data_IF_844274308516
#
_entry.id   IF_844274308516
#
_cell.length_a   1.000
_cell.length_b   1.000
_cell.length_c   1.000
_cell.angle_alpha   90.00
_cell.angle_beta   90.00
_cell.angle_gamma   90.00
#
_symmetry.space_group_name_H-M   'P 1'
#
loop_
_entity.id
_entity.type
_entity.pdbx_description
1 polymer ?
#
# COMPACT_ATOMS: atom_id res chain seq x y z
N UNK A 1 11.78 -8.44 3.03
CA UNK A 1 11.45 -9.63 4.13
C UNK A 1 12.09 -10.75 2.88
N UNK A 2 11.31 -10.60 1.77
CA UNK A 2 11.99 -11.38 0.58
C UNK A 2 12.92 -11.64 -0.14
N UNK A 3 13.58 -9.60 -0.23
CA UNK A 3 14.91 -9.83 -0.71
C UNK A 3 16.02 -9.75 0.04
N UNK A 4 15.87 -9.79 1.28
CA UNK A 4 16.76 -10.66 2.54
C UNK A 4 16.88 -12.50 2.11
N UNK A 5 15.84 -12.88 2.13
CA UNK A 5 15.69 -14.38 1.81
C UNK A 5 16.06 -14.94 0.77
N UNK A 6 15.81 -13.63 -0.39
CA UNK A 6 16.61 -13.83 -1.76
C UNK A 6 18.23 -13.59 -1.51
N UNK A 7 18.99 -13.12 -0.52
CA UNK A 7 20.13 -12.83 -0.71
C UNK A 7 20.79 -13.41 0.43
N UNK A 8 19.99 -14.82 0.94
CA UNK A 8 20.79 -16.24 1.64
C UNK A 8 20.64 -15.35 3.14
N UNK A 9 20.27 -14.12 3.51
CA UNK A 9 20.29 -13.74 4.90
C UNK A 9 18.42 -14.03 5.34
N UNK A 10 18.65 -15.54 5.50
CA UNK A 10 17.42 -16.11 5.90
C UNK A 10 17.15 -15.87 7.64
N UNK A 11 18.57 -15.84 8.40
CA UNK A 11 19.09 -15.91 9.77
C UNK A 11 18.51 -14.37 10.35
N UNK A 12 18.73 -12.97 9.50
CA UNK A 12 18.32 -11.99 9.82
C UNK A 12 16.89 -11.66 9.55
N UNK A 13 16.31 -12.57 8.82
CA UNK A 13 14.96 -12.30 8.45
C UNK A 13 13.91 -12.75 9.01
N UNK A 14 14.39 -13.92 9.54
CA UNK A 14 13.74 -14.71 10.88
C UNK A 14 13.72 -13.79 12.46
N UNK A 15 15.37 -12.96 12.53
CA UNK A 15 15.67 -12.07 13.68
C UNK A 15 14.90 -10.50 13.68
N UNK A 16 14.35 -10.38 12.39
CA UNK A 16 13.47 -8.69 12.20
C UNK A 16 12.17 -9.55 12.12
N UNK A 17 11.60 -10.54 12.16
CA UNK A 17 9.87 -11.78 12.17
C UNK A 17 9.88 -11.28 13.75
N UNK A 18 10.77 -12.24 13.90
CA UNK A 18 10.69 -12.59 15.56
C UNK A 18 10.56 -10.91 16.56
N UNK A 19 11.66 -10.04 15.96
CA UNK A 19 11.26 -8.95 16.58
C UNK A 19 9.97 -7.98 16.59
N UNK A 20 9.75 -8.15 15.42
CA UNK A 20 8.25 -7.45 14.77
C UNK A 20 7.06 -8.04 15.68
N UNK A 21 7.25 -9.39 15.93
CA UNK A 21 6.27 -10.07 16.49
C UNK A 21 6.44 -10.32 18.20
N UNK A 22 6.97 -9.87 18.93
CA UNK A 22 7.24 -8.98 20.48
C UNK A 22 6.85 -7.67 20.88
N UNK A 23 7.26 -6.98 19.26
CA UNK A 23 6.63 -5.70 19.45
C UNK A 23 5.37 -5.70 19.21
N UNK A 24 4.69 -6.22 18.01
CA UNK A 24 3.36 -6.89 18.20
C UNK A 24 2.86 -6.59 19.69
N UNK A 25 3.37 -8.01 20.14
CA UNK A 25 2.62 -8.81 21.40
C UNK A 25 2.81 -7.55 22.59
N UNK A 26 4.04 -6.72 22.44
CA UNK A 26 4.26 -5.68 23.56
C UNK A 26 3.19 -4.41 23.49
N UNK A 27 3.25 -3.87 22.07
CA UNK A 27 2.03 -2.99 21.53
C UNK A 27 0.44 -3.34 21.98
N UNK A 28 0.29 -4.74 21.49
CA UNK A 28 -0.99 -4.92 21.58
C UNK A 28 -1.79 -4.55 22.85
N UNK A 29 -1.89 -4.35 23.71
CA UNK A 29 -2.35 -4.49 24.82
C UNK A 29 -2.38 -2.57 24.72
N UNK A 30 -1.59 -2.08 24.65
CA UNK A 30 -1.77 -0.49 24.74
C UNK A 30 -2.53 -0.07 23.68
N UNK A 31 -2.65 -0.24 22.69
CA UNK A 31 -3.31 -0.42 21.00
C UNK A 31 -4.74 -0.43 21.37
N UNK A 32 -4.74 -1.81 21.81
CA UNK A 32 -6.45 -2.20 22.44
C UNK A 32 -7.28 -1.37 23.21
N UNK A 33 -6.25 -1.04 24.27
CA UNK A 33 -6.78 0.33 25.49
C UNK A 33 -7.11 1.61 24.52
N UNK A 34 -6.64 2.05 23.78
CA UNK A 34 -6.87 2.96 23.22
C UNK A 34 -7.88 3.28 21.62
N UNK A 35 -7.43 2.09 21.20
CA UNK A 35 -7.77 1.85 20.04
C UNK A 35 -9.31 0.95 19.46
N UNK A 36 -9.93 0.08 20.76
CA UNK A 36 -10.77 -0.77 21.12
C UNK A 36 -10.40 -1.95 19.99
N UNK A 37 -11.19 -2.25 19.21
CA UNK A 37 -11.27 -3.04 18.30
C UNK A 37 -10.09 -3.60 17.40
N UNK A 38 -9.76 -2.14 16.89
CA UNK A 38 -8.62 -1.74 15.90
C UNK A 38 -7.30 -2.02 16.28
N UNK A 39 -7.13 -2.43 17.72
CA UNK A 39 -5.93 -1.86 18.83
C UNK A 39 -4.65 -2.82 17.86
N UNK A 40 -5.75 -4.35 17.65
CA UNK A 40 -4.68 -5.51 17.17
C UNK A 40 -3.91 -5.03 15.75
N UNK A 41 -5.00 -4.83 14.92
CA UNK A 41 -4.64 -4.09 13.47
C UNK A 41 -3.48 -2.72 13.50
N UNK A 42 -3.59 -2.20 14.54
CA UNK A 42 -2.67 -1.03 14.93
C UNK A 42 -1.49 -1.44 15.04
N UNK A 43 -1.28 -2.33 16.07
CA UNK A 43 -0.27 -3.41 16.82
C UNK A 43 0.29 -3.95 15.57
N UNK A 44 0.16 -4.19 14.74
CA UNK A 44 0.18 -5.25 13.60
C UNK A 44 1.17 -4.19 12.16
N UNK A 45 0.40 -3.28 12.35
CA UNK A 45 0.84 -2.05 11.35
C UNK A 45 2.12 -2.04 12.00
N UNK A 46 2.24 -1.23 12.75
CA UNK A 46 3.28 -1.24 13.41
C UNK A 46 4.61 -1.82 13.34
N UNK A 47 4.66 -3.23 14.31
CA UNK A 47 5.13 -4.27 14.31
C UNK A 47 6.08 -4.74 12.86
N UNK A 48 5.37 -4.23 11.40
CA UNK A 48 5.40 -4.44 10.04
C UNK A 48 6.39 -3.43 9.70
N UNK A 49 5.75 -2.36 10.08
CA UNK A 49 6.65 -1.27 9.99
C UNK A 49 8.07 -0.94 10.61
N UNK A 50 8.09 -1.58 11.29
CA UNK A 50 9.56 -1.37 12.19
C UNK A 50 10.42 -2.90 11.43
N UNK A 51 9.92 -4.10 11.17
CA UNK A 51 10.67 -4.77 10.52
C UNK A 51 11.14 -5.01 9.50
N UNK A 52 9.95 -3.73 8.08
CA UNK A 52 10.37 -3.21 7.16
C UNK A 52 11.73 -1.90 6.91
N UNK A 53 11.37 -1.15 7.64
CA UNK A 53 12.52 -0.07 8.25
C UNK A 53 13.63 -0.86 8.46
N UNK A 54 13.90 -1.86 9.39
CA UNK A 54 15.00 -2.62 9.94
C UNK A 54 15.62 -3.26 8.50
N UNK A 55 14.81 -3.78 7.58
CA UNK A 55 15.37 -4.18 6.74
C UNK A 55 15.88 -3.70 5.41
N UNK A 56 14.99 -2.56 5.30
CA UNK A 56 15.86 -1.10 4.79
C UNK A 56 16.87 -0.70 4.96
N UNK A 57 17.45 -0.79 6.59
CA UNK A 57 18.51 -0.03 6.86
C UNK A 57 19.66 -1.07 6.23
N UNK A 58 19.56 -2.43 6.73
CA UNK A 58 20.65 -3.17 6.70
C UNK A 58 20.39 -3.67 4.97
N UNK A 59 20.04 -3.46 4.21
CA UNK A 59 20.16 -3.21 2.62
C UNK A 59 20.91 -2.04 2.25
N UNK A 60 20.73 -1.07 3.13
CA UNK A 60 21.70 0.03 2.55
C UNK A 60 22.87 0.28 2.87
N UNK A 61 23.24 -0.55 4.39
CA UNK A 61 24.44 -0.57 4.60
C UNK A 61 25.50 -1.77 4.63
N UNK A 62 24.64 -2.41 4.12
CA UNK A 62 25.60 -3.98 3.65
C UNK A 62 25.66 -4.11 1.84
N UNK A 63 24.72 -3.62 1.58
CA UNK A 63 24.49 -3.79 -0.19
C UNK A 63 24.61 -2.41 -0.87
N UNK A 64 25.01 -1.41 -0.36
CA UNK A 64 24.42 -0.03 -1.28
C UNK A 64 23.19 0.28 -1.92
N UNK A 65 22.14 -0.56 -1.23
CA UNK A 65 21.06 -0.37 -1.70
C UNK A 65 20.86 1.72 -1.62
N UNK A 66 19.67 1.69 -2.86
CA UNK A 66 19.36 3.13 -3.03
C UNK A 66 18.62 3.22 -2.17
N UNK A 67 18.03 3.85 -1.17
CA UNK A 67 16.87 3.98 -0.39
C UNK A 67 16.36 5.06 -1.18
N UNK A 68 16.92 6.32 -1.91
CA UNK A 68 16.15 7.39 -2.43
C UNK A 68 15.34 6.81 -3.85
N UNK A 69 15.64 6.04 -4.08
CA UNK A 69 14.89 5.22 -5.32
C UNK A 69 13.84 5.03 -4.69
N UNK A 70 13.78 4.06 -4.18
CA UNK A 70 12.82 3.38 -3.00
C UNK A 70 11.86 4.16 -2.55
N UNK A 71 12.17 5.22 -2.04
CA UNK A 71 11.66 6.08 -1.44
C UNK A 71 10.81 7.03 -2.49
N UNK A 72 11.51 7.30 -3.37
CA UNK A 72 10.88 8.65 -4.00
C UNK A 72 9.67 7.63 -5.12
N UNK A 73 9.53 6.31 -5.11
CA UNK A 73 8.48 5.09 -5.83
C UNK A 73 7.33 4.89 -4.38
N UNK A 74 7.88 4.87 -3.34
CA UNK A 74 6.79 5.25 -2.15
C UNK A 74 5.78 6.42 -1.73
N UNK A 75 6.59 7.37 -2.21
CA UNK A 75 6.09 8.42 -2.59
C UNK A 75 4.89 9.16 -3.19
N UNK A 76 5.72 8.63 -4.48
CA UNK A 76 4.48 8.45 -6.10
C UNK A 76 3.07 7.24 -5.40
N UNK A 77 3.07 6.49 -5.52
CA UNK A 77 2.44 5.33 -4.99
C UNK A 77 1.65 5.98 -3.83
N UNK A 78 2.01 6.55 -2.82
CA UNK A 78 1.05 7.32 -1.64
C UNK A 78 0.25 8.22 -1.71
N UNK A 79 1.07 8.88 -3.00
CA UNK A 79 0.12 10.30 -3.53
C UNK A 79 -0.63 9.52 -4.39
N UNK A 80 -0.69 8.84 -5.19
CA UNK A 80 -2.09 8.33 -5.93
C UNK A 80 -3.12 7.69 -5.05
N UNK A 81 -2.52 6.84 -3.94
CA UNK A 81 -3.03 6.23 -3.43
C UNK A 81 -4.04 7.29 -2.68
N UNK A 82 -3.67 8.75 -2.24
CA UNK A 82 -4.46 9.35 -1.05
C UNK A 82 -5.39 10.61 -2.57
N UNK A 83 -5.21 10.31 -3.43
CA UNK A 83 -5.87 11.28 -4.40
C UNK A 83 -6.84 10.61 -4.80
N UNK A 84 -7.04 8.45 -5.01
CA UNK A 84 -7.64 7.92 -5.11
C UNK A 84 -8.89 7.56 -3.92
N UNK A 85 -8.70 7.58 -3.01
CA UNK A 85 -9.23 7.82 -1.67
C UNK A 85 -10.08 8.56 -1.70
N UNK A 86 -9.40 10.72 -1.96
CA UNK A 86 -10.61 11.56 -1.86
C UNK A 86 -11.39 11.34 -2.88
N UNK A 87 -11.00 10.57 -4.18
CA UNK A 87 -12.22 10.34 -5.15
C UNK A 87 -13.43 9.08 -4.71
N UNK A 88 -12.74 8.40 -4.27
CA UNK A 88 -13.96 7.38 -3.97
C UNK A 88 -14.49 8.01 -2.68
N UNK A 89 -14.35 8.74 -1.98
CA UNK A 89 -14.69 9.24 -1.03
C UNK A 89 -15.97 10.30 -1.21
N UNK A 90 -15.62 11.50 -2.19
CA UNK A 90 -16.36 12.23 -2.68
C UNK A 90 -17.83 11.20 -3.59
N UNK A 91 -17.26 10.49 -4.28
CA UNK A 91 -18.25 9.26 -5.05
C UNK A 91 -19.29 9.01 -4.07
N UNK A 92 -18.60 8.25 -3.27
CA UNK A 92 -19.39 7.44 -2.28
C UNK A 92 -20.48 8.03 -1.26
N UNK A 93 -20.02 9.84 -0.88
CA UNK A 93 -21.03 10.40 -0.33
C UNK A 93 -21.68 11.23 -1.52
N UNK A 94 -21.40 11.27 -2.28
CA UNK A 94 -22.90 11.75 -3.35
C UNK A 94 -23.52 10.73 -3.41
N UNK A 95 -23.18 9.14 -3.46
CA UNK A 95 -24.35 8.37 -4.37
C UNK A 95 -24.67 7.49 -2.61
N UNK A 96 -24.36 7.91 -1.64
CA UNK A 96 -25.26 7.70 -0.54
C UNK A 96 -26.41 8.83 -0.28
N UNK A 97 -26.59 9.51 -0.49
CA UNK A 97 -27.43 10.79 -0.42
C UNK A 97 -28.69 10.20 -1.62
N UNK A 98 -28.76 9.37 -2.67
CA UNK A 98 -29.37 8.60 -3.47
C UNK A 98 -29.92 7.59 -3.09
N UNK A 99 -28.88 6.43 -3.03
CA UNK A 99 -28.55 4.77 -2.58
C UNK A 99 -28.48 5.27 -1.11
N UNK A 100 -30.06 4.94 -0.46
CA UNK A 100 -30.00 4.27 0.81
C UNK A 100 -29.37 3.41 0.69
N UNK A 101 -28.59 2.89 2.41
CA UNK A 101 -27.28 1.95 2.20
C UNK A 101 -27.70 1.30 3.48
N UNK A 102 -29.07 1.36 3.84
CA UNK A 102 -29.61 0.57 4.73
C UNK A 102 -29.86 -1.37 3.80
N UNK A 103 -30.19 -1.40 2.88
CA UNK A 103 -30.97 -2.05 2.52
C UNK A 103 -29.14 -2.59 1.28
N UNK A 104 -29.07 -4.33 1.45
CA UNK A 104 -28.03 -4.68 1.24
C UNK A 104 -27.85 -4.61 -0.29
N UNK A 105 -28.81 -4.65 -1.09
CA UNK A 105 -28.73 -4.06 -2.87
C UNK A 105 -28.32 -2.76 -3.22
N UNK A 106 -28.44 -1.62 -2.77
CA UNK A 106 -28.17 -0.13 -2.73
C UNK A 106 -27.13 0.11 -2.17
N UNK A 107 -26.00 -1.27 -1.09
CA UNK A 107 -25.23 -0.60 -0.66
C UNK A 107 -24.14 -1.34 -1.40
N UNK A 108 -24.46 -2.91 -1.74
CA UNK A 108 -23.80 -3.32 -3.46
C UNK A 108 -23.30 -2.72 -4.39
N UNK A 109 -24.27 -2.07 -4.85
CA UNK A 109 -24.02 -0.88 -5.83
C UNK A 109 -23.21 0.24 -5.88
N UNK A 110 -23.38 1.00 -4.37
CA UNK A 110 -22.73 1.65 -3.78
C UNK A 110 -21.49 1.67 -4.16
N UNK A 111 -20.73 0.28 -3.59
CA UNK A 111 -19.38 0.00 -3.73
C UNK A 111 -18.87 -0.41 -4.91
N UNK A 112 -19.74 -0.80 -5.78
CA UNK A 112 -19.23 -1.54 -7.01
C UNK A 112 -18.92 -0.10 -8.04
N UNK A 113 -19.62 0.95 -7.92
CA UNK A 113 -20.01 2.08 -8.53
C UNK A 113 -18.61 2.95 -7.64
N UNK A 114 -18.24 2.73 -6.51
CA UNK A 114 -17.54 3.21 -5.88
C UNK A 114 -15.86 2.96 -6.11
N UNK A 115 -15.82 1.52 -6.35
CA UNK A 115 -14.58 0.74 -6.68
C UNK A 115 -14.29 0.61 -7.79
N UNK A 116 -15.03 1.12 -8.72
CA UNK A 116 -14.98 1.03 -10.36
C UNK A 116 -14.87 2.66 -10.62
N UNK A 117 -14.39 3.72 -9.85
CA UNK A 117 -14.33 4.76 -10.06
C UNK A 117 -12.41 4.97 -9.68
N UNK A 118 -12.60 4.16 -8.41
CA UNK A 118 -11.14 4.36 -7.71
C UNK A 118 -10.17 3.30 -8.87
N UNK A 119 -10.13 2.30 -9.43
CA UNK A 119 -9.67 1.69 -10.27
C UNK A 119 -9.32 2.27 -11.37
N UNK A 120 -10.50 3.01 -12.02
CA UNK A 120 -10.20 4.12 -13.34
C UNK A 120 -9.47 5.03 -12.93
N UNK A 121 -9.64 5.76 -11.57
CA UNK A 121 -8.45 6.64 -11.89
C UNK A 121 -7.25 6.19 -11.70
N UNK A 122 -6.88 5.64 -10.26
CA UNK A 122 -5.88 4.92 -10.03
C UNK A 122 -4.92 3.98 -11.20
N UNK A 123 -5.68 3.41 -12.03
CA UNK A 123 -5.28 2.94 -13.40
C UNK A 123 -4.73 4.06 -14.55
N UNK A 124 -5.29 5.30 -14.49
CA UNK A 124 -5.32 6.25 -15.39
C UNK A 124 -4.20 6.72 -14.69
N UNK A 125 -4.16 7.58 -13.63
CA UNK A 125 -3.03 8.21 -12.75
C UNK A 125 -1.58 7.47 -12.65
N UNK A 126 -1.30 5.89 -12.51
CA UNK A 126 -0.33 5.51 -12.89
C UNK A 126 0.23 4.96 -14.17
N UNK A 127 -0.92 5.02 -15.17
CA UNK A 127 -0.40 5.08 -16.29
C UNK A 127 0.54 6.66 -17.35
N UNK A 128 -0.37 7.37 -16.51
CA UNK A 128 -0.75 9.30 -16.87
C UNK A 128 1.31 9.52 -16.63
N UNK A 129 1.41 9.00 -15.25
CA UNK A 129 2.88 9.69 -14.47
C UNK A 129 4.02 8.84 -14.62
N UNK A 130 4.34 7.73 -15.62
CA UNK A 130 5.11 6.79 -15.51
C UNK A 130 5.51 6.01 -14.61
N UNK A 131 4.92 6.29 -13.73
CA UNK A 131 5.20 5.45 -12.62
C UNK A 131 5.06 3.79 -12.42
N UNK A 132 4.33 3.59 -13.45
CA UNK A 132 3.82 2.05 -14.30
C UNK A 132 5.49 1.95 -14.64
N UNK A 133 6.17 2.36 -15.62
CA UNK A 133 7.67 2.46 -15.85
C UNK A 133 8.58 2.39 -15.36
N UNK A 134 8.62 3.52 -13.94
CA UNK A 134 9.88 2.83 -12.93
C UNK A 134 9.35 2.24 -11.67
N UNK A 135 8.41 1.57 -11.52
CA UNK A 135 8.02 -0.01 -11.00
C UNK A 135 8.37 -1.09 -11.87
N UNK A 136 7.77 -1.18 -12.76
CA UNK A 136 7.59 -2.16 -13.87
C UNK A 136 8.78 -2.62 -14.65
N UNK A 137 9.06 -1.44 -14.93
CA UNK A 137 10.28 -1.47 -16.04
C UNK A 137 9.90 -1.42 -17.33
N UNK A 138 10.78 -2.18 -18.73
CA UNK A 138 10.38 -2.20 -19.95
C UNK A 138 9.15 -3.28 -20.43
N UNK A 139 8.96 -3.91 -18.69
CA UNK A 139 7.63 -4.84 -19.28
C UNK A 139 6.19 -4.03 -19.53
N UNK A 140 6.22 -2.70 -18.74
CA UNK A 140 5.04 -1.99 -19.00
C UNK A 140 5.09 -1.30 -20.46
N UNK A 141 6.03 -1.25 -21.27
CA UNK A 141 6.16 -0.16 -22.63
C UNK A 141 4.94 -0.99 -23.46
N UNK A 142 5.23 -2.32 -23.85
CA UNK A 142 4.44 -3.05 -24.58
C UNK A 142 2.55 -3.05 -24.13
N UNK A 143 2.41 -2.46 -23.11
CA UNK A 143 0.92 -1.98 -22.35
C UNK A 143 0.92 -0.78 -22.56
N UNK A 144 1.91 0.31 -23.13
CA UNK A 144 1.56 1.40 -22.61
C UNK A 144 1.45 1.79 -24.54
N UNK A 145 2.11 1.07 -25.14
CA UNK A 145 2.37 1.19 -26.45
C UNK A 145 1.21 0.84 -26.87
N UNK A 146 -0.10 -0.55 -26.32
CA UNK A 146 -1.08 -0.86 -27.16
C UNK A 146 -2.24 0.09 -26.62
N UNK A 147 -2.13 0.78 -25.48
CA UNK A 147 -3.26 2.18 -25.02
C UNK A 147 -2.73 3.15 -25.60
N UNK A 148 -1.88 3.40 -26.60
CA UNK A 148 -1.57 4.38 -27.15
C UNK A 148 -1.48 5.92 -26.48
N UNK A 149 -1.32 5.62 -25.53
CA UNK A 149 -0.87 6.45 -24.34
C UNK A 149 0.98 6.98 -24.10
N UNK A 150 1.13 7.77 -25.16
CA UNK A 150 2.30 8.51 -25.22
C UNK A 150 2.32 9.09 -24.36
N UNK A 151 4.00 8.96 -23.38
CA UNK A 151 4.27 9.60 -21.81
C UNK A 151 5.14 10.23 -22.69
#
# INVERSE_FOLDING_TARGET
MAILQGLSENGLAIKYLVLGLILKGILQFPMIFLFKIYGPLVATNLGLLVIVLLSLKHLELQYNFNLNRTSRRLVGITAFSIGMFIIVKLVETGLSKFLNPDHRIPALLLVILSVGVGIIFYGFAVLKTNLAQRIMGSRIEKILVKFHIHG
#
